data_IF_212496506551
#
_entry.id   IF_212496506551
#
_cell.length_a   1.000
_cell.length_b   1.000
_cell.length_c   1.000
_cell.angle_alpha   90.00
_cell.angle_beta   90.00
_cell.angle_gamma   90.00
#
_symmetry.space_group_name_H-M   'P 1'
#
loop_
_entity.id
_entity.type
_entity.pdbx_description
1 polymer ?
#
# COMPACT_ATOMS: atom_id res chain seq x y z
N UNK A 1 -35.71 -26.88 16.11
CA UNK A 1 -35.95 -26.15 14.96
C UNK A 1 -36.66 -24.41 15.14
N UNK A 2 -35.89 -23.70 15.40
CA UNK A 2 -36.49 -22.03 15.63
C UNK A 2 -35.82 -21.26 15.01
N UNK A 3 -36.47 -20.49 13.80
CA UNK A 3 -36.29 -20.05 12.64
C UNK A 3 -36.64 -18.78 13.15
N UNK A 4 -34.78 -18.02 13.24
CA UNK A 4 -34.97 -16.30 13.44
C UNK A 4 -35.28 -15.86 11.74
N UNK A 5 -36.31 -14.78 11.92
CA UNK A 5 -36.07 -13.68 11.00
C UNK A 5 -35.21 -12.53 10.91
N UNK A 6 -34.80 -12.03 10.36
CA UNK A 6 -34.33 -10.60 10.99
C UNK A 6 -35.01 -9.71 9.90
N UNK A 7 -35.70 -8.42 10.64
CA UNK A 7 -36.14 -7.90 9.88
C UNK A 7 -34.86 -6.65 9.35
N UNK A 8 -34.96 -6.31 8.07
CA UNK A 8 -34.30 -5.40 7.64
C UNK A 8 -35.11 -3.90 7.95
N UNK A 9 -34.64 -3.20 8.93
CA UNK A 9 -35.44 -1.47 8.90
C UNK A 9 -34.58 -0.88 7.71
N UNK A 10 -35.24 -0.53 6.99
CA UNK A 10 -34.98 0.56 6.07
C UNK A 10 -35.25 2.07 6.74
N UNK A 11 -34.22 2.64 7.11
CA UNK A 11 -34.67 4.50 6.76
C UNK A 11 -34.18 4.88 5.83
N UNK A 12 -35.01 5.52 5.10
CA UNK A 12 -35.05 6.14 4.02
C UNK A 12 -34.62 7.94 4.79
N UNK A 13 -33.55 7.79 4.92
CA UNK A 13 -32.91 9.68 4.42
C UNK A 13 -32.51 9.67 3.21
N UNK A 14 -33.29 10.70 2.75
CA UNK A 14 -33.21 11.00 1.03
C UNK A 14 -31.52 11.28 1.04
N UNK A 15 -30.75 10.40 0.55
CA UNK A 15 -29.34 10.18 -0.29
C UNK A 15 -29.49 9.91 -0.86
N UNK A 16 -29.03 10.07 -1.91
CA UNK A 16 -29.47 9.01 -3.50
C UNK A 16 -28.76 8.06 -3.50
N UNK A 17 -29.66 6.76 -4.34
CA UNK A 17 -29.80 5.36 -4.26
C UNK A 17 -28.34 4.95 -3.88
N UNK A 18 -27.87 4.29 -2.82
CA UNK A 18 -26.36 3.93 -2.20
C UNK A 18 -26.72 2.71 -2.96
N UNK A 19 -26.18 1.95 -3.68
CA UNK A 19 -25.94 1.03 -4.74
C UNK A 19 -25.46 -0.23 -3.46
N UNK A 20 -26.36 -1.16 -3.05
CA UNK A 20 -25.72 -2.28 -1.94
C UNK A 20 -24.36 -2.60 -2.55
N UNK A 21 -23.17 -2.14 -2.36
CA UNK A 21 -22.01 -3.28 -2.47
C UNK A 21 -22.77 -4.36 -2.18
N UNK A 22 -22.30 -5.68 -2.50
CA UNK A 22 -22.58 -7.15 -2.46
C UNK A 22 -20.78 -7.84 -1.71
N UNK A 23 -21.06 -8.20 -1.06
CA UNK A 23 -20.10 -9.14 -0.90
C UNK A 23 -19.67 -10.37 -1.34
N UNK A 24 -18.72 -10.60 -2.15
CA UNK A 24 -18.57 -11.70 -3.02
C UNK A 24 -18.12 -13.07 -2.08
N UNK A 25 -16.61 -12.40 -2.29
CA UNK A 25 -16.08 -13.59 -1.09
C UNK A 25 -15.16 -12.96 0.27
N UNK A 26 -15.03 -13.41 1.06
CA UNK A 26 -13.82 -13.22 2.32
C UNK A 26 -13.16 -14.57 2.54
N UNK A 27 -12.02 -14.42 2.89
CA UNK A 27 -10.60 -14.89 3.06
C UNK A 27 -9.90 -14.94 4.05
N UNK A 28 -9.49 -15.60 5.10
CA UNK A 28 -8.40 -15.44 5.94
C UNK A 28 -7.36 -16.59 5.73
N UNK A 29 -5.98 -16.00 5.68
CA UNK A 29 -4.81 -17.27 5.42
C UNK A 29 -4.05 -16.54 6.79
N UNK A 30 -3.02 -17.61 6.92
CA UNK A 30 -2.17 -17.59 8.34
C UNK A 30 -1.88 -18.87 8.59
N UNK A 31 -1.05 -18.96 9.93
CA UNK A 31 -0.89 -19.91 10.42
C UNK A 31 -1.00 -19.80 12.30
N UNK A 32 -0.02 -20.39 13.09
CA UNK A 32 -0.09 -20.27 14.26
C UNK A 32 0.30 -18.81 15.09
N UNK A 33 1.69 -18.17 14.46
CA UNK A 33 2.00 -16.91 14.24
C UNK A 33 1.55 -15.32 14.28
N UNK A 34 1.82 -14.91 13.75
CA UNK A 34 1.16 -13.52 13.58
C UNK A 34 1.23 -13.48 11.95
N UNK A 35 0.62 -13.04 11.10
CA UNK A 35 0.33 -13.10 9.78
C UNK A 35 0.34 -11.64 9.32
N UNK A 36 0.19 -10.55 8.64
CA UNK A 36 0.28 -9.53 8.49
C UNK A 36 0.15 -9.29 7.25
N UNK A 37 -1.22 -8.81 6.74
CA UNK A 37 -1.07 -8.45 5.15
C UNK A 37 -0.65 -6.48 5.20
N UNK A 38 0.06 -6.10 4.10
CA UNK A 38 0.87 -5.16 3.29
C UNK A 38 0.11 -4.38 2.58
N UNK A 39 -0.17 -5.40 1.30
CA UNK A 39 -0.02 -5.04 -0.13
C UNK A 39 -0.75 -6.02 -1.02
N UNK A 40 -1.41 -5.23 -1.89
CA UNK A 40 -2.47 -6.07 -2.54
C UNK A 40 -2.66 -5.70 -4.23
N UNK A 41 -2.42 -6.80 -4.99
CA UNK A 41 -2.15 -6.20 -6.14
C UNK A 41 -3.37 -7.32 -6.95
N UNK A 42 -4.43 -6.57 -8.50
CA UNK A 42 -4.65 -7.69 -8.88
C UNK A 42 -4.27 -7.88 -10.77
N UNK A 43 -4.61 -8.81 -11.04
CA UNK A 43 -3.93 -9.16 -12.46
C UNK A 43 -5.26 -9.07 -13.00
N UNK A 44 -4.87 -9.32 -14.61
CA UNK A 44 -6.09 -8.93 -15.62
C UNK A 44 -6.84 -9.98 -15.79
N UNK A 45 -6.86 -11.53 -15.18
CA UNK A 45 -7.66 -12.33 -15.42
C UNK A 45 -8.16 -12.46 -13.67
N UNK A 46 -8.35 -11.13 -13.47
CA UNK A 46 -9.12 -11.08 -12.12
C UNK A 46 -8.56 -11.63 -10.72
N UNK A 47 -7.51 -12.59 -11.01
CA UNK A 47 -6.75 -13.06 -9.66
C UNK A 47 -6.52 -11.78 -8.72
N UNK A 48 -6.26 -12.13 -7.72
CA UNK A 48 -5.23 -11.45 -6.66
C UNK A 48 -4.44 -11.82 -5.91
N UNK A 49 -3.36 -10.98 -5.62
CA UNK A 49 -2.41 -11.24 -5.12
C UNK A 49 -1.96 -10.59 -3.63
N UNK A 50 -1.88 -11.00 -2.40
CA UNK A 50 -1.66 -10.23 -1.39
C UNK A 50 -0.16 -10.71 -0.47
N UNK A 51 0.32 -9.68 -0.12
CA UNK A 51 1.45 -10.02 0.30
C UNK A 51 1.36 -9.13 1.88
N UNK A 52 2.91 -9.71 2.58
CA UNK A 52 2.78 -9.38 3.95
C UNK A 52 3.94 -9.87 4.72
N UNK A 53 3.94 -9.84 5.96
CA UNK A 53 4.68 -10.81 6.94
C UNK A 53 4.22 -11.74 7.71
N UNK A 54 4.85 -13.09 8.06
CA UNK A 54 4.19 -13.92 8.63
C UNK A 54 5.70 -14.61 9.66
N UNK A 55 5.21 -14.61 10.77
CA UNK A 55 5.51 -15.60 11.83
C UNK A 55 5.48 -17.06 11.72
N UNK A 56 4.40 -17.45 11.02
CA UNK A 56 3.76 -18.79 11.39
C UNK A 56 4.62 -19.87 10.98
N UNK A 57 5.22 -19.99 9.90
CA UNK A 57 5.91 -21.57 9.38
C UNK A 57 7.39 -21.35 8.80
N UNK A 58 7.93 -20.63 9.75
CA UNK A 58 9.46 -20.15 10.10
C UNK A 58 9.97 -19.74 11.52
N UNK A 59 11.11 -21.09 11.70
CA UNK A 59 11.69 -20.77 13.03
C UNK A 59 13.34 -19.59 12.64
N UNK A 60 14.00 -19.53 13.71
CA UNK A 60 15.41 -19.08 13.57
C UNK A 60 15.73 -20.17 13.82
N UNK A 61 17.49 -20.23 13.87
CA UNK A 61 18.73 -21.65 14.19
C UNK A 61 17.88 -21.81 15.56
N UNK A 62 17.43 -20.88 16.28
CA UNK A 62 17.07 -21.04 17.97
C UNK A 62 16.13 -21.82 18.12
N UNK A 63 15.04 -21.45 17.24
CA UNK A 63 13.44 -21.76 17.18
C UNK A 63 12.17 -21.11 17.88
N UNK A 64 12.70 -20.22 17.66
CA UNK A 64 11.85 -19.11 17.49
C UNK A 64 10.87 -18.33 16.36
N UNK A 65 9.80 -17.63 16.44
CA UNK A 65 9.73 -17.38 15.19
C UNK A 65 10.18 -16.51 14.33
N UNK A 66 10.55 -16.70 13.04
CA UNK A 66 11.67 -15.53 12.13
C UNK A 66 10.74 -14.93 11.62
N UNK A 67 10.58 -13.85 11.11
CA UNK A 67 9.95 -13.01 10.03
C UNK A 67 10.05 -13.53 9.15
N UNK A 68 8.83 -13.45 8.11
CA UNK A 68 9.46 -13.58 6.52
C UNK A 68 8.72 -13.20 5.34
N UNK A 69 8.77 -12.98 4.62
CA UNK A 69 7.71 -12.02 3.40
C UNK A 69 7.10 -13.33 3.04
N UNK A 70 5.61 -13.03 3.11
CA UNK A 70 4.38 -14.48 2.17
C UNK A 70 3.92 -13.43 0.69
N UNK A 71 3.88 -14.49 0.21
CA UNK A 71 3.12 -13.78 -1.23
C UNK A 71 1.73 -14.54 -1.52
N UNK A 72 0.31 -15.18 -1.67
CA UNK A 72 -0.65 -15.86 -1.67
C UNK A 72 -1.61 -15.02 -2.82
N UNK A 73 -1.59 -16.33 -3.90
CA UNK A 73 -2.91 -15.58 -4.70
C UNK A 73 -4.03 -16.42 -4.72
N UNK A 74 -5.03 -15.58 -4.90
CA UNK A 74 -6.58 -16.18 -5.15
C UNK A 74 -6.67 -16.01 -6.49
N UNK A 75 -7.71 -17.39 -6.81
CA UNK A 75 -8.52 -16.90 -7.74
C UNK A 75 -9.41 -15.80 -7.82
N UNK A 76 -9.58 -15.75 -9.69
CA UNK A 76 -11.39 -14.80 -9.51
C UNK A 76 -12.21 -14.83 -9.08
N UNK A 77 -12.26 -16.21 -8.15
CA UNK A 77 -13.65 -16.92 -7.34
C UNK A 77 -13.34 -16.60 -6.25
N UNK A 78 -11.84 -16.28 -5.91
CA UNK A 78 -11.34 -15.96 -4.24
C UNK A 78 -11.11 -17.05 -3.39
N UNK A 79 -10.54 -18.59 -4.60
CA UNK A 79 -10.16 -19.57 -4.11
C UNK A 79 -8.75 -19.56 -4.09
N UNK A 80 -7.83 -20.02 -3.10
CA UNK A 80 -6.59 -20.00 -2.97
C UNK A 80 -6.01 -20.97 -4.20
N UNK A 81 -5.08 -20.55 -5.09
CA UNK A 81 -4.49 -21.12 -6.00
C UNK A 81 -3.01 -21.21 -6.03
N UNK A 82 -2.11 -20.45 -4.94
CA UNK A 82 -1.25 -20.80 -4.49
C UNK A 82 -0.26 -19.77 -3.56
N UNK A 83 0.24 -20.45 -2.62
CA UNK A 83 1.49 -19.60 -1.28
C UNK A 83 2.87 -19.88 -1.66
N UNK A 84 3.34 -18.58 -1.45
CA UNK A 84 4.95 -18.88 -1.39
C UNK A 84 5.01 -18.02 0.29
N UNK A 85 6.58 -18.32 1.02
CA UNK A 85 7.30 -17.88 1.47
C UNK A 85 8.38 -17.50 1.21
N UNK A 86 8.84 -16.12 1.29
CA UNK A 86 10.51 -15.93 0.87
C UNK A 86 11.14 -16.24 1.99
N UNK A 87 12.07 -16.83 1.45
CA UNK A 87 13.42 -18.36 2.57
C UNK A 87 14.83 -16.64 3.22
N UNK A 88 13.91 -15.42 2.34
CA UNK A 88 15.75 -14.67 2.74
C UNK A 88 14.47 -14.26 4.51
N UNK A 89 15.68 -13.67 5.18
CA UNK A 89 15.02 -13.31 6.56
C UNK A 89 14.41 -11.01 5.91
N UNK A 90 13.45 -11.04 6.91
CA UNK A 90 12.95 -9.66 6.94
C UNK A 90 12.80 -9.70 8.53
N UNK A 91 12.72 -8.09 8.72
CA UNK A 91 12.06 -7.38 10.12
C UNK A 91 11.15 -7.01 10.16
N UNK A 92 10.26 -7.69 11.49
CA UNK A 92 9.25 -7.00 11.27
C UNK A 92 8.90 -5.81 11.96
N UNK A 93 7.94 -4.71 11.36
CA UNK A 93 7.60 -3.67 11.74
C UNK A 93 8.97 -2.29 11.18
N UNK A 94 9.74 -2.91 10.54
CA UNK A 94 10.47 -2.35 9.40
C UNK A 94 10.09 -1.95 8.48
N UNK A 95 10.14 -3.63 7.66
CA UNK A 95 9.60 -3.75 5.83
C UNK A 95 8.28 -3.82 6.08
N UNK A 96 7.31 -2.98 4.89
CA UNK A 96 6.00 -3.02 4.58
C UNK A 96 6.02 -3.54 2.94
N UNK A 97 6.19 -5.19 2.94
CA UNK A 97 6.06 -5.70 1.85
C UNK A 97 4.94 -5.18 0.50
N UNK A 98 5.47 -5.07 -0.84
CA UNK A 98 4.95 -3.85 -1.41
C UNK A 98 4.59 -4.97 -3.00
N UNK A 99 3.22 -5.29 -3.89
CA UNK A 99 3.37 -5.97 -4.73
C UNK A 99 2.59 -5.22 -5.97
N UNK A 100 3.25 -5.81 -7.32
CA UNK A 100 2.61 -5.24 -8.27
C UNK A 100 2.82 -6.88 -9.30
N UNK A 101 1.97 -6.47 -10.15
CA UNK A 101 1.41 -7.26 -11.39
C UNK A 101 1.85 -6.64 -12.62
N UNK A 102 2.92 -7.44 -13.61
CA UNK A 102 3.14 -6.75 -15.02
C UNK A 102 1.88 -7.36 -15.82
N UNK A 103 2.23 -6.62 -16.72
CA UNK A 103 1.29 -6.74 -18.42
C UNK A 103 1.17 -8.49 -18.17
N UNK A 104 2.41 -9.24 -18.08
CA UNK A 104 2.86 -10.74 -18.87
C UNK A 104 2.24 -11.42 -17.45
N UNK A 105 1.76 -10.91 -16.31
CA UNK A 105 0.93 -11.29 -15.59
C UNK A 105 2.44 -12.03 -13.99
N UNK A 106 3.44 -11.61 -14.96
CA UNK A 106 4.73 -11.82 -13.97
C UNK A 106 4.36 -10.70 -12.31
N UNK A 107 4.72 -11.31 -11.14
CA UNK A 107 4.29 -10.68 -10.09
C UNK A 107 5.62 -10.20 -9.10
N UNK A 108 6.02 -9.20 -8.92
CA UNK A 108 6.83 -8.57 -8.62
C UNK A 108 6.34 -8.19 -7.15
N UNK A 109 7.68 -8.16 -6.06
CA UNK A 109 7.51 -8.47 -4.43
C UNK A 109 8.66 -7.24 -4.13
N UNK A 110 8.64 -6.21 -3.38
CA UNK A 110 9.96 -5.43 -2.62
C UNK A 110 9.24 -5.91 -1.45
N UNK A 111 10.61 -5.47 -0.68
CA UNK A 111 10.82 -5.65 0.92
C UNK A 111 12.11 -5.24 1.12
N UNK A 112 12.02 -5.54 2.62
CA UNK A 112 13.58 -5.73 3.27
C UNK A 112 14.50 -6.86 3.77
N UNK A 113 15.50 -6.83 3.45
CA UNK A 113 15.99 -8.42 4.09
C UNK A 113 16.58 -7.94 5.30
N UNK A 114 16.58 -9.12 6.58
CA UNK A 114 16.93 -8.92 7.25
C UNK A 114 18.86 -9.00 7.48
N UNK A 115 19.16 -9.03 6.67
CA UNK A 115 21.11 -9.73 6.59
C UNK A 115 21.90 -8.50 6.64
N UNK A 116 22.75 -8.17 7.15
CA UNK A 116 23.63 -7.39 8.21
C UNK A 116 23.55 -5.75 7.70
N UNK A 117 22.80 -5.35 6.77
CA UNK A 117 22.52 -3.95 6.38
C UNK A 117 21.40 -3.51 6.39
N UNK A 118 20.14 -5.05 6.04
CA UNK A 118 18.81 -3.83 5.91
C UNK A 118 18.56 -3.92 4.19
N UNK A 119 18.79 -4.30 2.97
CA UNK A 119 18.56 -3.64 2.05
C UNK A 119 17.68 -4.11 1.13
N UNK A 120 17.32 -3.25 0.30
CA UNK A 120 15.95 -3.30 -0.46
C UNK A 120 16.08 -4.91 -1.36
N UNK A 121 15.18 -5.43 -1.45
CA UNK A 121 14.78 -6.80 -2.08
C UNK A 121 13.80 -6.23 -2.98
N UNK A 122 14.11 -7.30 -3.85
CA UNK A 122 13.17 -7.23 -5.14
C UNK A 122 12.72 -8.51 -5.64
N UNK A 123 11.87 -9.42 -5.76
CA UNK A 123 11.35 -10.81 -5.88
C UNK A 123 10.70 -10.71 -7.60
N UNK A 124 10.79 -11.44 -7.97
CA UNK A 124 10.14 -11.89 -9.57
C UNK A 124 9.24 -13.23 -9.50
N UNK A 125 8.14 -13.53 -9.75
CA UNK A 125 7.45 -14.98 -9.54
C UNK A 125 6.72 -14.71 -11.22
N UNK A 126 6.57 -15.95 -11.30
CA UNK A 126 5.56 -16.18 -12.58
C UNK A 126 4.23 -16.19 -12.14
N UNK A 127 3.45 -16.02 -12.85
CA UNK A 127 1.80 -16.32 -12.54
C UNK A 127 1.81 -17.24 -11.83
N UNK A 128 2.38 -18.60 -12.39
CA UNK A 128 1.76 -20.00 -11.02
C UNK A 128 2.62 -20.09 -9.79
N UNK A 129 3.85 -19.17 -9.32
CA UNK A 129 4.42 -18.78 -8.44
C UNK A 129 5.61 -19.38 -8.35
N UNK A 130 6.40 -19.76 -9.50
CA UNK A 130 7.90 -19.92 -9.36
C UNK A 130 8.50 -18.59 -9.54
N UNK A 131 9.68 -18.85 -8.15
CA UNK A 131 10.77 -17.51 -7.92
C UNK A 131 11.48 -17.81 -9.55
N UNK A 132 11.37 -16.83 -10.11
CA UNK A 132 12.08 -16.73 -11.42
C UNK A 132 13.42 -15.94 -10.96
N UNK A 133 13.52 -14.97 -9.91
CA UNK A 133 14.58 -14.41 -9.72
C UNK A 133 14.73 -13.40 -8.88
N UNK A 134 15.77 -12.97 -7.62
CA UNK A 134 15.38 -11.91 -6.78
C UNK A 134 16.78 -11.20 -6.82
N UNK A 135 16.84 -10.01 -6.09
CA UNK A 135 17.71 -8.78 -6.28
C UNK A 135 17.59 -8.29 -5.01
N UNK A 136 18.90 -7.75 -4.45
CA UNK A 136 19.29 -6.86 -3.31
C UNK A 136 19.83 -5.94 -3.96
N UNK A 137 19.34 -4.51 -3.01
CA UNK A 137 20.18 -3.28 -3.72
C UNK A 137 19.87 -2.36 -2.65
N UNK A 138 21.30 -1.91 -2.03
CA UNK A 138 21.53 -1.22 -1.12
C UNK A 138 22.98 -0.80 -1.14
N UNK A 139 23.67 -0.32 0.02
CA UNK A 139 24.75 -0.47 0.37
C UNK A 139 25.33 -0.54 1.43
N UNK A 140 25.60 0.57 2.37
CA UNK A 140 26.83 0.06 3.90
C UNK A 140 25.63 0.17 4.97
N UNK A 141 24.98 1.09 4.71
CA UNK A 141 23.51 1.04 5.31
C UNK A 141 22.07 0.46 5.59
N UNK A 142 21.06 1.40 5.94
CA UNK A 142 19.58 0.36 5.87
C UNK A 142 19.40 1.31 4.54
N UNK A 143 19.07 0.72 3.61
CA UNK A 143 18.32 1.12 2.17
C UNK A 143 16.82 0.05 1.72
N UNK A 144 15.66 0.78 2.46
CA UNK A 144 14.72 0.04 2.93
C UNK A 144 13.59 -0.07 1.33
N UNK A 145 13.58 -1.02 0.59
CA UNK A 145 12.57 -1.00 -0.36
C UNK A 145 11.17 -1.24 -0.12
N UNK A 146 10.02 0.01 -0.09
CA UNK A 146 8.91 0.08 0.49
C UNK A 146 8.27 0.00 -0.56
N UNK A 147 8.23 0.22 -2.14
CA UNK A 147 6.51 0.38 -2.85
C UNK A 147 7.48 -0.29 -4.40
N UNK A 148 6.46 -1.12 -4.80
CA UNK A 148 6.88 -1.31 -6.59
C UNK A 148 6.08 -0.75 -7.56
N UNK A 149 6.28 -0.96 -8.62
CA UNK A 149 5.43 -0.46 -9.80
C UNK A 149 6.05 -1.22 -10.89
N UNK A 150 5.32 -1.90 -11.91
CA UNK A 150 5.18 -2.13 -13.05
C UNK A 150 5.00 -1.39 -14.18
N UNK A 151 5.91 -1.43 -15.42
CA UNK A 151 5.69 -0.35 -17.06
C UNK A 151 4.89 -1.15 -17.70
N UNK A 152 4.17 -0.34 -18.70
CA UNK A 152 3.86 -1.25 -19.69
C UNK A 152 5.16 -2.32 -20.49
N UNK A 153 6.05 -1.41 -20.52
CA UNK A 153 7.33 -1.73 -21.40
C UNK A 153 7.88 -3.63 -20.44
N UNK A 154 7.20 -3.45 -19.50
CA UNK A 154 7.81 -4.35 -18.21
C UNK A 154 9.11 -4.19 -17.54
N UNK A 155 9.31 -3.32 -17.84
CA UNK A 155 10.56 -2.18 -16.63
C UNK A 155 9.45 -2.41 -15.65
N UNK A 156 10.36 -3.13 -13.72
CA UNK A 156 9.69 -2.55 -12.64
C UNK A 156 10.57 -1.24 -12.14
N UNK A 157 9.99 -0.59 -11.45
CA UNK A 157 10.29 0.12 -10.19
C UNK A 157 10.58 0.03 -8.87
N UNK A 158 11.22 0.07 -8.02
CA UNK A 158 11.41 0.16 -6.83
C UNK A 158 11.70 1.77 -6.05
N UNK A 159 10.91 1.63 -4.93
CA UNK A 159 11.22 3.10 -4.07
C UNK A 159 11.23 2.94 -2.91
N UNK A 160 12.09 3.24 -1.81
CA UNK A 160 12.03 3.71 -0.61
C UNK A 160 12.68 4.72 0.15
N UNK A 161 13.58 4.36 0.99
CA UNK A 161 14.62 5.23 1.92
C UNK A 161 15.70 4.36 2.02
N UNK A 162 16.44 5.45 1.54
CA UNK A 162 18.01 4.89 2.05
C UNK A 162 19.08 5.33 2.93
N UNK A 163 19.93 4.99 3.26
CA UNK A 163 20.71 5.42 4.42
C UNK A 163 21.87 5.52 4.03
N UNK A 164 22.49 4.47 2.86
CA UNK A 164 23.89 4.05 2.86
C UNK A 164 24.40 5.35 1.36
N UNK A 165 23.57 6.38 0.73
CA UNK A 165 23.75 7.39 -0.04
C UNK A 165 23.22 8.86 0.01
N UNK A 166 24.20 9.57 -0.59
CA UNK A 166 24.27 11.18 -0.12
C UNK A 166 24.81 11.81 0.42
N UNK A 167 24.46 12.91 0.94
CA UNK A 167 25.27 13.34 2.33
C UNK A 167 24.06 13.70 3.69
N UNK A 168 23.01 13.58 2.87
CA UNK A 168 21.75 13.61 4.34
C UNK A 168 21.98 11.80 4.89
N UNK A 169 21.32 11.71 5.92
CA UNK A 169 21.04 10.22 6.74
C UNK A 169 20.01 9.49 6.27
N UNK A 170 19.47 10.31 5.42
CA UNK A 170 18.30 9.87 4.70
C UNK A 170 17.89 10.17 3.11
N UNK A 171 17.63 9.56 2.29
CA UNK A 171 17.38 9.97 0.68
C UNK A 171 16.33 9.15 -0.09
N UNK A 172 15.36 9.75 -0.49
CA UNK A 172 14.23 8.75 -0.92
C UNK A 172 15.19 8.45 -2.63
N UNK A 173 15.20 7.00 -2.44
CA UNK A 173 15.89 6.47 -3.55
C UNK A 173 14.68 6.15 -4.97
N UNK A 174 15.11 5.94 -6.00
CA UNK A 174 14.24 4.68 -7.25
C UNK A 174 14.88 4.45 -7.85
N UNK A 175 14.94 3.07 -8.06
CA UNK A 175 15.72 2.28 -8.48
C UNK A 175 15.06 1.26 -9.50
N UNK A 176 15.29 1.58 -11.15
CA UNK A 176 14.66 0.62 -12.21
C UNK A 176 15.29 -0.60 -12.77
N UNK A 177 14.77 -1.68 -12.84
CA UNK A 177 15.33 -2.97 -13.31
C UNK A 177 14.44 -3.18 -14.82
N UNK A 178 15.25 -3.84 -15.94
CA UNK A 178 14.75 -4.49 -17.03
C UNK A 178 13.79 -5.79 -16.49
N UNK A 179 12.86 -6.70 -17.35
CA UNK A 179 12.36 -7.58 -16.53
C UNK A 179 12.43 -8.84 -16.48
N UNK A 180 13.68 -9.29 -16.93
CA UNK A 180 14.84 -9.71 -16.46
C UNK A 180 16.09 -9.66 -15.20
N UNK A 181 15.61 -8.85 -14.49
CA UNK A 181 16.41 -7.89 -13.13
C UNK A 181 17.68 -7.31 -13.10
N UNK A 182 17.84 -7.12 -14.60
CA UNK A 182 19.13 -6.04 -14.76
C UNK A 182 18.78 -4.92 -14.08
N UNK A 183 19.47 -4.49 -13.51
CA UNK A 183 19.49 -2.79 -12.77
C UNK A 183 19.77 -1.72 -14.40
N UNK A 184 18.88 -1.06 -14.44
CA UNK A 184 18.86 -0.14 -15.51
C UNK A 184 19.44 1.68 -15.33
N UNK A 185 18.58 1.98 -14.10
CA UNK A 185 19.18 2.83 -13.24
C UNK A 185 18.61 3.30 -11.91
N UNK A 186 19.07 4.06 -11.72
CA UNK A 186 19.04 4.25 -10.28
C UNK A 186 19.09 5.98 -9.59
N UNK A 187 18.28 6.06 -8.80
CA UNK A 187 18.09 7.73 -8.93
C UNK A 187 17.98 8.08 -6.77
N UNK A 188 18.93 9.11 -6.38
CA UNK A 188 18.33 9.43 -5.00
C UNK A 188 17.54 10.98 -4.60
N UNK A 189 16.93 11.15 -4.40
CA UNK A 189 16.35 12.53 -3.71
C UNK A 189 16.57 12.90 -2.39
N UNK A 190 17.67 13.36 -2.38
CA UNK A 190 18.60 13.65 -0.75
C UNK A 190 17.62 14.44 0.46
N UNK A 191 17.62 13.72 1.36
CA UNK A 191 17.10 14.67 2.45
C UNK A 191 15.68 14.58 2.59
N UNK A 192 15.10 13.74 1.82
CA UNK A 192 13.75 12.88 1.70
C UNK A 192 13.90 10.96 2.29
N UNK A 193 12.77 10.63 2.65
CA UNK A 193 12.28 9.59 3.16
C UNK A 193 11.00 9.22 2.03
N UNK A 194 11.56 8.20 1.49
CA UNK A 194 11.06 7.43 0.28
C UNK A 194 9.65 6.51 0.40
N UNK A 195 8.36 6.57 0.12
CA UNK A 195 7.06 5.28 0.92
C UNK A 195 6.59 5.30 -0.24
N UNK A 196 6.67 5.73 -1.67
CA UNK A 196 5.46 5.32 -2.77
C UNK A 196 6.46 5.36 -3.98
N UNK A 197 5.83 5.06 -4.84
CA UNK A 197 5.77 4.50 -6.58
C UNK A 197 4.69 4.23 -7.39
N UNK A 198 4.30 5.32 -8.32
CA UNK A 198 3.61 4.83 -9.94
C UNK A 198 4.46 5.08 -10.61
N UNK A 199 3.64 4.27 -11.78
CA UNK A 199 3.99 4.46 -13.56
C UNK A 199 2.43 4.84 -14.10
N UNK A 200 2.60 6.24 -14.27
CA UNK A 200 1.73 6.36 -15.84
C UNK A 200 1.72 5.52 -17.16
N UNK A 201 0.45 5.64 -17.58
CA UNK A 201 0.33 5.38 -18.84
C UNK A 201 1.54 5.44 -20.30
N UNK A 202 1.91 6.64 -19.86
CA UNK A 202 2.89 7.42 -20.55
C UNK A 202 4.25 7.15 -20.74
N UNK A 203 4.30 6.16 -19.27
CA UNK A 203 5.71 5.51 -18.99
C UNK A 203 6.22 6.66 -17.84
N UNK A 204 5.51 7.79 -18.02
CA UNK A 204 6.40 8.95 -16.05
C UNK A 204 5.97 7.76 -15.18
N UNK A 205 7.07 8.40 -14.33
CA UNK A 205 7.44 7.40 -12.89
C UNK A 205 7.02 8.51 -12.02
N UNK A 206 6.16 8.31 -11.00
CA UNK A 206 5.79 8.90 -9.69
C UNK A 206 6.60 8.31 -8.95
N UNK A 207 7.64 9.20 -7.62
CA UNK A 207 8.04 9.02 -6.29
C UNK A 207 7.33 9.68 -5.15
N UNK A 208 7.48 9.33 -4.10
CA UNK A 208 6.97 10.09 -3.01
C UNK A 208 7.18 9.64 -1.68
N UNK A 209 7.53 10.62 -0.96
CA UNK A 209 7.75 10.13 0.32
C UNK A 209 7.86 11.72 1.46
N UNK A 210 8.36 11.60 2.11
CA UNK A 210 8.56 12.75 3.52
C UNK A 210 9.90 13.66 3.28
N UNK A 211 9.88 14.95 3.99
CA UNK A 211 10.84 15.61 4.02
C UNK A 211 10.69 16.64 5.36
N UNK A 212 11.23 16.93 5.77
CA UNK A 212 11.59 17.32 7.11
C UNK A 212 11.17 18.84 6.61
N UNK A 213 10.13 19.58 7.59
CA UNK A 213 9.77 21.22 7.47
C UNK A 213 10.74 21.97 7.91
N UNK A 214 11.55 23.10 7.09
CA UNK A 214 12.64 23.95 7.15
C UNK A 214 11.91 24.37 8.61
N UNK A 215 13.06 24.77 9.84
CA UNK A 215 12.73 25.27 11.14
C UNK A 215 11.70 24.81 11.92
N UNK A 216 11.16 23.92 11.41
CA UNK A 216 9.94 22.92 12.51
C UNK A 216 10.85 21.53 12.76
N UNK A 217 11.07 21.22 13.71
CA UNK A 217 11.38 19.99 14.66
C UNK A 217 10.29 18.87 14.70
N UNK A 218 10.30 17.50 13.87
CA UNK A 218 9.07 16.54 14.13
C UNK A 218 7.60 16.82 13.30
N UNK A 219 7.89 17.82 12.62
CA UNK A 219 7.26 18.16 10.97
C UNK A 219 8.02 17.75 9.91
N UNK A 220 7.06 17.21 9.05
CA UNK A 220 7.17 16.77 7.71
C UNK A 220 6.23 17.08 6.79
N UNK A 221 6.94 17.62 5.71
CA UNK A 221 5.85 17.42 4.02
C UNK A 221 6.38 16.68 2.93
N UNK A 222 4.99 16.17 2.38
CA UNK A 222 4.87 15.20 1.37
C UNK A 222 6.04 15.79 0.23
N UNK A 223 7.07 14.83 -0.02
CA UNK A 223 7.77 15.42 -1.22
C UNK A 223 7.16 14.52 -2.54
N UNK A 224 6.90 14.76 -3.68
CA UNK A 224 6.90 14.26 -4.98
C UNK A 224 7.39 14.75 -5.98
N UNK A 225 7.97 13.55 -7.24
CA UNK A 225 8.94 13.59 -8.16
C UNK A 225 8.06 12.81 -9.05
N UNK A 226 8.14 13.69 -10.32
CA UNK A 226 7.88 13.40 -11.55
C UNK A 226 8.92 12.65 -11.97
N UNK A 227 9.37 11.87 -13.16
CA UNK A 227 10.82 11.09 -13.40
C UNK A 227 10.11 10.60 -14.58
N UNK A 228 11.26 11.00 -15.84
CA UNK A 228 11.08 10.14 -17.14
C UNK A 228 11.30 9.30 -17.02
N UNK A 229 10.73 8.03 -17.83
CA UNK A 229 11.32 6.38 -18.05
C UNK A 229 12.60 5.96 -18.16
N UNK A 230 13.39 7.47 -18.99
CA UNK A 230 14.77 7.07 -18.34
C UNK A 230 15.50 7.95 -17.71
N UNK A 231 14.82 8.09 -16.13
CA UNK A 231 15.70 8.35 -14.99
C UNK A 231 15.83 9.98 -14.96
N UNK A 232 15.53 11.15 -15.42
CA UNK A 232 15.47 12.21 -15.79
C UNK A 232 14.09 12.91 -15.14
N UNK A 233 14.68 13.56 -14.34
CA UNK A 233 13.69 14.44 -12.91
C UNK A 233 13.29 15.52 -14.15
N UNK A 234 11.70 15.52 -14.32
CA UNK A 234 10.47 16.48 -14.75
C UNK A 234 10.21 17.69 -13.63
N UNK A 235 9.74 17.06 -12.60
CA UNK A 235 9.31 17.97 -12.11
C UNK A 235 9.43 17.30 -9.89
N UNK A 236 9.62 18.69 -9.18
CA UNK A 236 9.58 18.28 -7.95
C UNK A 236 8.16 18.74 -7.60
N UNK A 237 7.67 18.69 -5.89
CA UNK A 237 6.69 19.39 -5.76
C UNK A 237 6.79 19.19 -4.02
N UNK A 238 5.84 19.65 -3.26
CA UNK A 238 5.98 19.55 -1.93
C UNK A 238 4.85 20.33 -1.52
N UNK A 239 4.57 18.85 -0.87
CA UNK A 239 2.72 19.52 -0.18
C UNK A 239 2.45 19.65 1.15
N UNK A 240 2.38 20.51 1.70
CA UNK A 240 1.95 20.68 2.93
C UNK A 240 0.55 21.31 3.65
N UNK A 241 0.69 19.92 4.82
CA UNK A 241 -0.92 20.44 4.83
C UNK A 241 -0.87 21.38 6.56
N UNK A 242 0.18 22.07 6.98
CA UNK A 242 0.00 22.78 8.42
C UNK A 242 0.73 21.67 9.66
N UNK A 243 -0.27 20.47 9.64
CA UNK A 243 0.16 19.54 10.80
C UNK A 243 1.37 18.83 10.30
N UNK A 244 1.58 17.94 11.16
CA UNK A 244 2.12 16.75 10.91
C UNK A 244 1.82 15.87 9.69
N UNK A 245 2.32 15.45 8.75
CA UNK A 245 1.70 15.07 7.85
C UNK A 245 2.77 12.80 8.19
N UNK A 246 1.68 12.07 8.14
CA UNK A 246 2.63 10.63 8.13
C UNK A 246 2.40 10.22 6.57
N UNK A 247 2.94 9.88 5.46
CA UNK A 247 2.74 9.10 4.18
C UNK A 247 3.01 7.74 4.10
N UNK A 248 2.69 7.07 5.40
CA UNK A 248 2.61 5.91 5.48
C UNK A 248 1.78 5.17 3.86
N UNK A 249 0.93 5.91 3.53
CA UNK A 249 0.58 5.70 2.31
C UNK A 249 0.82 5.47 0.87
N UNK A 250 0.60 4.85 0.18
CA UNK A 250 0.53 4.22 -1.15
C UNK A 250 -0.06 5.55 -2.16
N UNK A 251 0.07 5.08 -3.25
CA UNK A 251 0.14 5.89 -4.98
C UNK A 251 -0.36 5.34 -5.96
N UNK A 252 -1.15 6.16 -7.07
CA UNK A 252 -1.60 5.44 -8.15
C UNK A 252 -1.66 6.40 -8.79
N UNK A 253 -1.79 5.66 -10.00
CA UNK A 253 -2.01 6.59 -11.30
C UNK A 253 -2.89 6.61 -11.81
N UNK A 254 -3.88 7.56 -12.01
CA UNK A 254 -4.77 7.55 -13.40
C UNK A 254 -4.74 7.47 -14.57
N UNK A 255 -5.45 6.84 -15.05
CA UNK A 255 -5.24 6.34 -17.09
C UNK A 255 -5.37 8.00 -17.43
N UNK A 256 -5.76 8.94 -17.04
CA UNK A 256 -5.97 10.52 -17.22
C UNK A 256 -4.39 11.26 -17.13
N UNK A 257 -2.98 10.68 -16.41
CA UNK A 257 -2.16 10.62 -15.98
C UNK A 257 -2.03 11.63 -14.91
N UNK A 258 -3.16 11.24 -14.18
CA UNK A 258 -3.42 11.88 -12.57
C UNK A 258 -2.64 11.08 -11.67
N UNK A 259 -1.94 11.67 -10.25
CA UNK A 259 -1.36 10.47 -9.34
C UNK A 259 -2.68 11.05 -8.38
N UNK A 260 -2.74 10.04 -7.37
CA UNK A 260 -3.17 10.28 -5.96
C UNK A 260 -2.57 9.24 -5.28
N UNK A 261 -2.46 9.79 -4.15
CA UNK A 261 -1.40 9.94 -2.66
C UNK A 261 -2.53 9.50 -1.95
N UNK A 262 -2.29 8.86 -0.56
CA UNK A 262 -2.88 8.68 0.48
C UNK A 262 -2.18 8.47 1.75
N UNK A 263 -2.36 8.81 2.95
CA UNK A 263 -1.80 9.08 4.28
C UNK A 263 -2.31 9.20 5.32
N UNK A 264 -1.72 9.94 6.39
CA UNK A 264 -2.44 10.43 7.71
C UNK A 264 -1.58 11.61 7.56
N UNK A 265 -2.50 12.53 8.09
CA UNK A 265 -2.44 14.10 8.60
C UNK A 265 -2.81 13.82 10.58
N UNK A 266 -2.00 14.87 11.21
CA UNK A 266 -2.72 15.24 12.10
C UNK A 266 -2.80 16.47 12.41
N UNK A 267 -4.33 16.10 12.76
CA UNK A 267 -5.05 17.39 13.09
C UNK A 267 -4.85 18.28 14.45
N UNK A 268 -4.77 19.04 14.45
CA UNK A 268 -4.95 19.96 16.07
C UNK A 268 -6.50 20.24 15.94
N UNK A 269 -7.24 19.77 16.16
CA UNK A 269 -8.73 20.12 16.96
C UNK A 269 -8.56 20.87 18.63
N UNK A 270 -9.37 22.07 18.86
CA UNK A 270 -8.74 22.42 20.35
C UNK A 270 -8.84 21.81 21.58
N UNK A 271 -9.19 20.18 21.29
CA UNK A 271 -8.89 19.46 22.46
C UNK A 271 -7.97 17.80 22.19
N UNK A 272 -8.05 17.36 21.29
CA UNK A 272 -7.15 16.37 20.87
C UNK A 272 -6.68 16.56 20.01
N UNK A 273 -5.42 15.95 19.45
CA UNK A 273 -4.70 15.23 18.61
C UNK A 273 -5.48 14.32 17.83
N UNK A 274 -6.11 14.26 16.34
CA UNK A 274 -7.05 12.94 16.01
C UNK A 274 -5.86 13.11 14.88
N UNK A 275 -6.06 12.41 13.88
CA UNK A 275 -5.53 11.76 12.97
C UNK A 275 -6.28 11.50 11.69
N UNK A 276 -6.44 12.28 10.86
CA UNK A 276 -7.11 11.61 9.60
C UNK A 276 -6.49 10.98 7.94
N UNK A 277 -7.05 10.58 8.17
CA UNK A 277 -6.81 9.42 6.36
C UNK A 277 -6.75 10.92 5.56
N UNK A 278 -5.57 11.12 4.62
CA UNK A 278 -5.20 11.81 3.84
C UNK A 278 -5.49 11.81 2.18
N UNK A 279 -6.20 12.24 1.81
CA UNK A 279 -6.13 12.19 0.28
C UNK A 279 -5.61 13.57 -1.00
N UNK A 280 -4.62 12.77 -1.66
CA UNK A 280 -4.24 14.51 -2.73
C UNK A 280 -4.27 13.50 -3.93
N UNK A 281 -5.06 14.39 -4.87
CA UNK A 281 -4.61 14.42 -6.27
C UNK A 281 -3.86 15.43 -7.20
N UNK A 282 -2.89 14.95 -7.65
CA UNK A 282 -2.47 16.37 -8.72
C UNK A 282 -2.26 15.72 -10.36
N UNK A 283 -2.31 16.65 -11.31
CA UNK A 283 -2.73 16.54 -12.19
C UNK A 283 -1.15 16.02 -12.53
N UNK A 284 -0.78 15.28 -13.90
CA UNK A 284 0.47 14.86 -14.52
C UNK A 284 1.94 16.03 -14.99
N UNK A 285 1.33 17.94 -14.47
CA UNK A 285 2.26 18.64 -14.37
C UNK A 285 2.09 19.09 -12.75
N UNK A 286 1.60 17.84 -11.98
CA UNK A 286 1.84 18.20 -10.89
C UNK A 286 0.71 19.61 -10.22
N UNK A 287 -0.26 20.10 -10.32
CA UNK A 287 -1.00 20.69 -10.09
C UNK A 287 -1.98 20.33 -9.28
N UNK A 288 -2.53 20.49 -7.90
CA UNK A 288 -3.40 19.96 -7.31
C UNK A 288 -4.89 20.42 -7.37
N UNK A 289 -4.96 19.08 -7.93
CA UNK A 289 -6.64 18.76 -8.17
C UNK A 289 -7.76 18.57 -6.94
N UNK A 290 -7.34 18.02 -5.83
CA UNK A 290 -7.80 18.57 -4.56
C UNK A 290 -6.89 18.01 -3.52
N UNK A 291 -7.10 18.14 -2.50
CA UNK A 291 -6.66 17.16 -0.88
C UNK A 291 -8.27 17.11 -0.14
N UNK A 292 -8.28 15.87 0.36
CA UNK A 292 -9.33 15.78 1.23
C UNK A 292 -8.63 15.00 2.45
N UNK A 293 -9.65 15.28 3.82
CA UNK A 293 -9.36 14.58 5.22
C UNK A 293 -10.36 13.70 4.70
N UNK A 294 -10.49 12.25 5.04
CA UNK A 294 -11.75 11.35 6.30
C UNK A 294 -11.10 11.38 7.42
N UNK A 295 -12.23 11.85 8.21
CA UNK A 295 -11.89 12.36 9.59
C UNK A 295 -13.17 11.70 10.67
N UNK A 296 -12.61 11.03 11.71
CA UNK A 296 -13.92 10.29 12.58
C UNK A 296 -13.19 11.26 13.66
N UNK A 297 -13.77 10.76 14.98
CA UNK A 297 -13.51 11.61 16.10
C UNK A 297 -12.42 11.22 16.93
N UNK A 298 -11.44 10.26 16.32
CA UNK A 298 -10.17 9.48 16.79
C UNK A 298 -9.15 9.59 15.72
N UNK A 299 -8.29 7.84 15.04
CA UNK A 299 -7.81 7.61 14.49
C UNK A 299 -7.91 7.26 12.96
N UNK A 300 -7.95 7.40 11.93
CA UNK A 300 -8.49 7.32 10.82
C UNK A 300 -6.73 7.26 9.61
N UNK A 301 -6.22 6.35 9.11
CA UNK A 301 -5.28 5.94 8.46
C UNK A 301 -5.46 5.73 7.10
N UNK A 302 -4.77 6.18 6.00
CA UNK A 302 -4.92 5.99 4.32
C UNK A 302 -3.74 5.13 4.12
N UNK A 303 -3.92 4.02 4.37
CA UNK A 303 -2.59 2.62 3.91
C UNK A 303 -2.42 2.58 2.82
N UNK A 304 -3.40 2.36 1.89
CA UNK A 304 -4.00 1.94 0.06
C UNK A 304 -4.48 2.41 -0.92
N UNK A 305 -4.64 2.75 -1.57
CA UNK A 305 -5.02 3.68 -2.81
C UNK A 305 -4.71 3.03 -4.50
N UNK A 306 -6.15 2.87 -4.99
CA UNK A 306 -5.96 2.40 -6.59
C UNK A 306 -7.31 2.96 -7.30
N UNK A 307 -6.56 3.74 -8.75
CA UNK A 307 -7.29 4.63 -9.48
C UNK A 307 -7.83 3.46 -10.28
N UNK A 308 -9.26 3.61 -10.57
CA UNK A 308 -9.93 2.84 -11.59
C UNK A 308 -9.89 3.21 -12.79
N UNK A 309 -10.60 2.17 -13.80
CA UNK A 309 -9.98 2.99 -15.35
C UNK A 309 -10.98 4.11 -15.61
N UNK A 310 -12.10 4.04 -15.03
CA UNK A 310 -13.04 5.41 -15.19
C UNK A 310 -12.30 6.32 -14.14
N UNK A 311 -11.13 6.50 -13.59
CA UNK A 311 -10.99 7.42 -12.86
C UNK A 311 -11.02 7.66 -11.26
N UNK A 312 -12.04 6.83 -11.04
CA UNK A 312 -12.81 6.79 -9.87
C UNK A 312 -12.03 5.86 -8.33
N UNK A 313 -11.96 6.76 -7.28
CA UNK A 313 -10.60 6.72 -6.29
C UNK A 313 -11.37 5.62 -5.49
N UNK A 314 -10.06 4.79 -5.37
CA UNK A 314 -10.96 3.84 -4.12
C UNK A 314 -9.62 3.85 -2.85
N UNK A 315 -10.10 4.06 -1.57
CA UNK A 315 -8.71 4.15 -0.60
C UNK A 315 -8.87 3.34 0.26
N UNK A 316 -8.11 2.24 0.90
CA UNK A 316 -7.78 1.48 1.85
C UNK A 316 -7.30 2.65 3.12
N UNK A 317 -7.74 1.93 4.08
CA UNK A 317 -7.44 2.40 5.36
C UNK A 317 -7.62 1.82 6.67
N UNK A 318 -7.54 2.02 7.73
CA UNK A 318 -7.58 1.96 9.53
C UNK A 318 -8.40 2.70 9.58
N UNK A 319 -9.91 2.79 10.84
CA UNK A 319 -10.14 3.83 11.67
C UNK A 319 -10.28 3.14 13.04
N UNK A 320 -10.38 4.28 13.94
CA UNK A 320 -10.53 3.86 15.56
C UNK A 320 -12.14 5.19 15.83
N UNK A 321 -12.78 4.84 14.42
CA UNK A 321 -14.01 5.72 15.14
C UNK A 321 -15.47 5.62 14.51
N UNK A 322 -15.19 4.43 13.43
CA UNK A 322 -16.34 3.74 12.78
C UNK A 322 -16.11 2.61 12.45
N UNK A 323 -16.99 1.93 12.54
CA UNK A 323 -17.30 -0.04 12.67
C UNK A 323 -18.02 -0.44 14.20
N UNK A 324 -17.58 -2.02 14.02
CA UNK A 324 -17.97 -2.78 15.16
C UNK A 324 -17.16 -2.67 16.19
N UNK A 325 -15.72 -2.70 16.10
CA UNK A 325 -14.55 -2.97 16.90
C UNK A 325 -13.65 -2.01 17.28
N UNK A 326 -12.75 -2.21 18.02
CA UNK A 326 -11.79 -1.11 18.14
C UNK A 326 -11.38 -0.35 17.48
N UNK A 327 -10.93 -1.01 16.28
CA UNK A 327 -10.11 -0.55 14.83
C UNK A 327 -10.74 -1.57 13.60
N UNK A 328 -10.89 -1.12 12.66
CA UNK A 328 -11.92 -1.25 11.67
C UNK A 328 -11.62 -1.40 10.22
N UNK A 329 -11.29 -2.03 9.24
CA UNK A 329 -11.07 -1.31 7.93
C UNK A 329 -11.57 -0.46 7.14
N UNK A 330 -11.45 0.28 6.93
CA UNK A 330 -12.35 0.87 5.74
C UNK A 330 -11.87 1.02 4.35
N UNK A 331 -13.16 1.02 3.81
CA UNK A 331 -12.76 1.84 2.62
C UNK A 331 -13.65 2.86 1.83
N UNK A 332 -13.04 3.74 1.20
CA UNK A 332 -13.53 5.14 0.65
C UNK A 332 -13.39 5.05 -1.07
N UNK A 333 -14.62 5.47 -1.90
CA UNK A 333 -14.81 5.27 -2.79
C UNK A 333 -15.54 6.85 -3.26
N UNK A 334 -14.22 7.67 -4.06
CA UNK A 334 -14.58 8.87 -4.35
C UNK A 334 -14.59 9.26 -6.09
N UNK A 335 -15.68 9.98 -6.74
CA UNK A 335 -15.48 10.45 -7.75
C UNK A 335 -13.76 11.25 -8.04
N UNK A 336 -13.54 11.14 -9.11
CA UNK A 336 -12.39 11.34 -9.60
C UNK A 336 -11.65 13.18 -9.26
N UNK A 337 -12.50 13.67 -9.22
CA UNK A 337 -12.43 15.33 -8.71
C UNK A 337 -12.66 15.36 -7.09
N UNK A 338 -12.66 14.58 -6.82
CA UNK A 338 -12.88 14.77 -5.20
C UNK A 338 -13.49 15.32 -4.52
N UNK A 339 -14.83 15.95 -5.51
CA UNK A 339 -15.84 16.86 -5.24
C UNK A 339 -17.06 15.92 -3.91
N UNK A 340 -17.00 14.62 -4.34
CA UNK A 340 -18.30 13.92 -3.83
C UNK A 340 -17.82 12.33 -3.10
N UNK A 341 -17.75 12.19 -2.29
CA UNK A 341 -17.74 10.43 -1.55
C UNK A 341 -18.76 9.60 -1.82
N UNK A 342 -18.42 8.59 -2.71
CA UNK A 342 -19.70 8.01 -3.48
C UNK A 342 -19.99 7.14 -2.46
N UNK A 343 -19.06 5.86 -1.69
CA UNK A 343 -19.47 5.29 -0.83
C UNK A 343 -18.20 5.34 0.49
N UNK A 344 -18.42 4.56 1.67
CA UNK A 344 -17.89 4.68 2.52
C UNK A 344 -18.16 3.07 3.38
N UNK A 345 -17.27 2.34 3.11
CA UNK A 345 -17.44 1.39 4.13
C UNK A 345 -16.30 0.60 5.41
N UNK A 346 -17.02 0.02 6.27
CA UNK A 346 -15.91 -0.58 6.96
C UNK A 346 -16.15 -1.72 7.12
N UNK A 347 -15.08 -2.76 7.46
CA UNK A 347 -14.79 -4.49 7.53
C UNK A 347 -14.72 -4.50 9.17
N UNK A 348 -14.92 -5.09 9.61
CA UNK A 348 -14.18 -5.69 11.04
C UNK A 348 -15.24 -6.00 12.13
N UNK A 349 -14.69 -6.97 12.94
CA UNK A 349 -16.15 -7.62 14.29
C UNK A 349 -15.23 -6.41 15.45
N UNK A 350 -15.44 -7.26 16.06
CA UNK A 350 -15.57 -6.86 17.59
C UNK A 350 -13.69 -6.29 18.04
N UNK A 351 -12.59 -7.04 17.14
CA UNK A 351 -11.43 -6.59 17.37
C UNK A 351 -10.43 -6.03 16.82
N UNK A 352 -9.85 -6.17 16.54
CA UNK A 352 -8.99 -4.95 15.80
C UNK A 352 -8.41 -5.38 14.32
N UNK A 353 -9.20 -5.09 13.20
CA UNK A 353 -8.80 -4.98 12.07
C UNK A 353 -8.12 -3.53 10.89
N UNK A 354 -7.19 -3.86 10.30
CA UNK A 354 -6.56 -2.74 9.57
C UNK A 354 -6.14 -3.05 8.59
N UNK A 355 -6.88 -2.23 7.44
CA UNK A 355 -6.60 -2.19 6.50
C UNK A 355 -5.62 -2.11 5.53
N UNK A 356 -5.13 -2.51 4.94
CA UNK A 356 -3.42 -2.81 4.07
C UNK A 356 -3.56 -2.35 2.66
N UNK A 357 -4.34 -2.43 1.77
CA UNK A 357 -4.05 -2.16 0.70
C UNK A 357 -5.56 -2.78 -0.34
N UNK A 358 -5.85 -1.94 -1.40
CA UNK A 358 -6.97 -1.89 -2.25
C UNK A 358 -6.47 -2.41 -4.05
N UNK A 359 -7.09 -3.13 -4.76
CA UNK A 359 -7.00 -3.53 -5.60
C UNK A 359 -8.44 -3.23 -6.27
N UNK A 360 -8.73 -2.80 -7.87
CA UNK A 360 -9.44 -3.07 -8.61
C UNK A 360 -9.58 -4.16 -9.97
N UNK A 361 -10.08 -4.97 -10.33
CA UNK A 361 -10.09 -5.84 -11.33
C UNK A 361 -11.24 -5.87 -12.08
N UNK A 362 -12.10 -5.19 -13.23
CA UNK A 362 -13.07 -5.37 -13.79
C UNK A 362 -13.85 -4.86 -12.24
N UNK A 363 -15.43 -5.13 -12.32
CA UNK A 363 -16.29 -5.17 -11.72
C UNK A 363 -15.76 -5.72 -9.98
N UNK A 364 -14.59 -6.09 -9.66
CA UNK A 364 -14.20 -6.67 -8.31
C UNK A 364 -13.62 -5.52 -7.90
N UNK A 365 -13.75 -5.00 -5.95
CA UNK A 365 -12.76 -4.29 -5.52
C UNK A 365 -12.46 -5.77 -4.39
N UNK A 366 -11.07 -5.35 -4.49
CA UNK A 366 -10.25 -6.28 -3.55
C UNK A 366 -9.78 -5.50 -1.88
N UNK A 367 -9.92 -5.71 -0.93
CA UNK A 367 -9.05 -5.09 0.26
C UNK A 367 -8.29 -6.75 1.06
N UNK A 368 -6.87 -5.80 0.73
CA UNK A 368 -6.30 -6.75 2.15
C UNK A 368 -6.59 -5.88 3.40
N UNK A 369 -6.46 -6.55 4.24
CA UNK A 369 -6.14 -6.03 5.62
C UNK A 369 -5.69 -7.41 6.64
N UNK A 370 -5.54 -6.83 7.67
CA UNK A 370 -4.91 -7.71 8.53
C UNK A 370 -6.50 -7.88 9.75
N UNK A 371 -6.65 -9.12 10.45
CA UNK A 371 -7.75 -9.07 11.31
C UNK A 371 -7.34 -9.71 12.44
N UNK A 372 -7.94 -9.79 13.81
CA UNK A 372 -7.73 -10.44 14.89
C UNK A 372 -8.93 -11.14 15.41
N UNK A 373 -9.82 -10.94 14.07
CA UNK A 373 -11.07 -11.97 14.77
C UNK A 373 -11.41 -13.14 13.95
N UNK A 374 -11.95 -14.05 13.69
CA UNK A 374 -13.07 -14.80 13.05
C UNK A 374 -14.08 -14.14 12.72
N UNK A 375 -14.26 -14.58 10.82
CA UNK A 375 -15.49 -14.21 10.40
C UNK A 375 -16.99 -15.21 11.44
N UNK A 376 -18.00 -14.04 11.07
CA UNK A 376 -17.96 -13.53 10.30
C UNK A 376 -18.01 -12.08 10.44
N UNK A 377 -17.52 -10.67 9.60
CA UNK A 377 -17.70 -9.75 9.88
C UNK A 377 -18.48 -8.96 9.10
N UNK A 378 -18.63 -7.58 9.81
CA UNK A 378 -19.71 -6.81 8.88
C UNK A 378 -19.19 -5.50 8.49
N UNK A 379 -20.21 -5.78 7.48
CA UNK A 379 -19.97 -4.23 5.99
C UNK A 379 -20.41 -3.62 6.21
N UNK A 380 -20.27 -2.24 6.61
CA UNK A 380 -21.50 -1.34 7.32
C UNK A 380 -21.05 -0.26 6.48
N UNK A 381 -21.85 0.68 6.19
CA UNK A 381 -21.85 1.93 5.35
C UNK A 381 -21.33 3.16 7.08
N UNK A 382 -20.14 3.78 6.53
CA UNK A 382 -19.44 4.51 7.60
C UNK A 382 -19.97 6.25 7.23
N UNK A 383 -20.85 6.68 8.35
CA UNK A 383 -21.47 8.20 8.05
C UNK A 383 -20.03 9.26 8.34
N UNK A 384 -19.12 9.04 7.42
CA UNK A 384 -18.10 10.07 7.49
C UNK A 384 -18.71 11.32 6.42
N UNK A 385 -17.72 12.68 6.85
CA UNK A 385 -17.32 13.36 5.90
C UNK A 385 -16.38 13.34 4.71
N UNK A 386 -16.17 14.34 4.02
CA UNK A 386 -14.63 14.57 4.09
C UNK A 386 -14.92 16.45 4.14
N UNK A 387 -13.60 16.27 4.62
CA UNK A 387 -13.20 17.63 4.50
C UNK A 387 -11.89 17.87 3.67
N UNK A 388 -12.03 19.45 3.21
CA UNK A 388 -10.58 19.86 2.66
C UNK A 388 -9.63 20.02 3.98
N UNK A 389 -8.34 19.86 3.87
CA UNK A 389 -7.35 20.45 4.78
C UNK A 389 -7.07 21.70 3.80
N UNK A 390 -6.10 22.80 4.75
CA UNK A 390 -5.79 23.60 4.01
C UNK A 390 -4.15 23.53 3.67
N UNK A 391 -3.80 22.75 3.15
CA UNK A 391 -2.60 22.21 2.30
C UNK A 391 -2.28 23.29 1.35
N UNK A 392 -0.69 23.84 1.10
CA UNK A 392 -0.33 24.55 0.13
C UNK A 392 0.58 23.57 -0.49
N UNK A 393 0.20 23.50 -1.93
CA UNK A 393 1.42 23.30 -2.94
C UNK A 393 2.13 23.81 -3.13
N UNK A 394 3.95 23.67 -2.84
CA UNK A 394 4.96 24.31 -3.28
C UNK A 394 5.97 23.61 -4.37
N UNK A 395 6.48 24.46 -5.23
CA UNK A 395 7.72 24.07 -6.74
C UNK A 395 8.67 24.06 -5.85
N UNK A 396 9.44 23.22 -6.30
CA UNK A 396 10.90 23.05 -5.42
C UNK A 396 11.48 22.77 -6.41
N UNK A 397 13.02 23.51 -6.43
CA UNK A 397 13.56 23.01 -7.20
C UNK A 397 14.53 21.54 -6.68
N UNK A 398 14.38 20.62 -7.24
CA UNK A 398 15.12 19.16 -6.93
C UNK A 398 16.04 18.27 -8.02
N UNK A 399 16.86 17.91 -7.09
CA UNK A 399 18.27 17.41 -7.58
C UNK A 399 18.34 15.88 -7.26
N UNK A 400 18.13 15.33 -8.12
CA UNK A 400 18.30 13.92 -8.52
C UNK A 400 19.57 13.63 -8.41
N UNK A 401 20.36 12.68 -7.55
CA UNK A 401 21.45 12.14 -7.89
C UNK A 401 21.91 10.43 -8.73
N UNK A 402 22.55 10.62 -9.60
CA UNK A 402 22.98 9.05 -10.02
C UNK A 402 23.90 8.38 -8.70
N UNK A 403 23.28 7.49 -7.85
CA UNK A 403 23.88 6.55 -6.69
C UNK A 403 24.84 5.27 -7.29
N UNK A 404 26.03 5.36 -7.02
CA UNK A 404 26.46 3.46 -7.02
C UNK A 404 26.06 2.72 -6.21
N UNK A 405 24.90 2.47 -5.96
CA UNK A 405 24.14 1.20 -5.45
C UNK A 405 24.78 0.01 -6.41
N UNK A 406 24.60 -1.48 -5.49
CA UNK A 406 25.28 -2.56 -6.19
C UNK A 406 23.68 -3.18 -6.13
N UNK A 407 23.23 -3.85 -7.20
CA UNK A 407 22.54 -4.88 -6.91
C UNK A 407 22.85 -5.90 -7.48
N UNK A 408 22.55 -6.82 -6.48
CA UNK A 408 23.46 -8.54 -5.83
C UNK A 408 22.17 -9.00 -6.17
N UNK A 409 22.59 -10.71 -6.33
CA UNK A 409 21.61 -11.59 -6.00
C UNK A 409 21.45 -11.91 -4.57
N UNK A 410 20.75 -11.87 -3.74
CA UNK A 410 21.09 -12.35 -1.93
C UNK A 410 20.66 -14.37 -2.41
N UNK A 411 20.91 -14.09 -1.29
CA UNK A 411 21.61 -16.20 -1.16
C UNK A 411 20.13 -16.59 -0.96
N UNK A 412 18.93 -16.50 -1.22
CA UNK A 412 17.75 -16.96 -0.11
C UNK A 412 16.95 -17.61 -1.44
N UNK A 413 16.21 -18.01 -1.70
CA UNK A 413 15.13 -18.64 -2.31
C UNK A 413 13.59 -19.24 -1.75
N UNK A 414 12.57 -18.93 -2.75
CA UNK A 414 11.10 -18.84 -1.91
C UNK A 414 11.13 -20.48 -1.67
N UNK A 415 10.40 -20.49 -0.37
CA UNK A 415 9.68 -21.96 0.58
C UNK A 415 8.36 -22.06 0.48
N UNK A 416 7.71 -23.07 -0.37
CA UNK A 416 6.29 -23.43 -0.10
C UNK A 416 5.83 -23.58 1.24
N UNK A 417 5.19 -23.10 2.06
CA UNK A 417 4.72 -23.79 3.18
C UNK A 417 3.16 -24.86 3.11
N UNK A 418 3.09 -25.99 3.81
CA UNK A 418 1.70 -26.00 3.86
C UNK A 418 1.00 -24.89 4.84
N UNK A 419 0.37 -24.05 4.33
CA UNK A 419 -0.50 -22.94 4.71
C UNK A 419 -2.08 -23.11 5.21
N UNK A 420 -2.54 -23.09 5.90
CA UNK A 420 -3.80 -22.83 6.19
C UNK A 420 -4.41 -21.64 5.71
N UNK A 421 -5.74 -21.97 5.25
CA UNK A 421 -6.64 -20.57 4.87
C UNK A 421 -8.01 -20.38 6.12
N UNK A 422 -7.60 -21.58 7.64
CA UNK A 422 -8.37 -21.48 8.85
C UNK A 422 -8.36 -20.24 10.11
N UNK A 423 -8.58 -19.53 10.14
CA UNK A 423 -7.94 -18.61 11.42
C UNK A 423 -7.48 -19.71 12.69
N UNK A 424 -6.08 -19.31 12.76
CA UNK A 424 -5.70 -20.00 14.11
C UNK A 424 -4.95 -19.47 14.73
N UNK A 425 -4.39 -17.74 14.12
CA UNK A 425 -3.44 -17.34 14.86
C UNK A 425 -3.86 -16.23 16.02
N UNK A 426 -3.19 -15.42 16.40
CA UNK A 426 -3.28 -13.61 16.78
C UNK A 426 -3.73 -12.63 15.93
N UNK A 427 -2.75 -12.44 14.63
CA UNK A 427 -3.21 -11.77 13.83
C UNK A 427 -3.15 -12.78 12.34
N UNK A 428 -4.25 -12.52 11.73
CA UNK A 428 -3.81 -13.33 10.11
C UNK A 428 -4.36 -11.90 8.65
N UNK A 429 -3.64 -12.53 7.79
CA UNK A 429 -4.33 -11.55 7.11
C UNK A 429 -5.71 -11.85 5.87
N UNK A 430 -6.14 -10.93 5.65
CA UNK A 430 -7.12 -11.54 5.24
C UNK A 430 -7.47 -10.59 3.45
N UNK A 431 -8.40 -11.44 2.61
CA UNK A 431 -8.79 -10.84 1.77
C UNK A 431 -10.22 -10.55 1.27
N UNK A 432 -10.64 -9.54 1.21
CA UNK A 432 -12.23 -8.87 1.10
C UNK A 432 -12.67 -8.59 -0.24
N UNK A 433 -13.16 -9.84 -1.11
CA UNK A 433 -13.68 -9.12 -2.60
C UNK A 433 -15.22 -8.46 -2.34
N UNK A 434 -15.66 -7.28 -2.91
CA UNK A 434 -17.03 -6.70 -3.02
C UNK A 434 -17.34 -6.32 -4.27
N UNK A 435 -18.09 -6.33 -4.98
CA UNK A 435 -18.66 -6.45 -6.30
C UNK A 435 -18.57 -4.74 -6.17
N UNK A 436 -18.67 -3.80 -7.40
CA UNK A 436 -18.22 -2.59 -7.35
C UNK A 436 -19.67 -2.09 -7.82
#
# INVERSE_FOLDING_TARGET
>A
MKTFFFAIFSIALGIGSIQSQTLLTETTWGGAGSDVAEGVASAADGSSYVVGITDSFTTDQFGNPSSKIFVVKFGPDGSLSWQRIWNGTTIRGLGRPDVAVSPDGSVYVTGITADNQNDAVLLKFDPNGTLLWERAWGGAASDEGLAVATASDGSVYIAGTAESFGPSSSGLFVVKFDSAGNLIWQRISDGAAGNAVAVASDGSVYAAGTTPRPGQIGNFDIVVLKITAAGSLVWQRTYSAGDVVDPRGRMAAGSDGSIVMVGAIQTVSRRTADIAALVVKLTSDGALVFDKQFDGRATETGDGVTVAPDNTIYVAGTTTSFGAGNQDAFVLHLQPTGKKLLDALTWGGTGFETGAGVAVSGATLMLAMTTTTAPPYSLLAASARLSAPRGTLAVVEGVLADVPGVAADPAAGAAIPDGSTTFSGSFEAALVRIAR
#
